data_IF_969763119587
#
_entry.id   IF_969763119587
#
_cell.length_a   1.000
_cell.length_b   1.000
_cell.length_c   1.000
_cell.angle_alpha   90.00
_cell.angle_beta   90.00
_cell.angle_gamma   90.00
#
_symmetry.space_group_name_H-M   'P 1'
#
loop_
_entity.id
_entity.type
_entity.pdbx_description
1 polymer ?
#
# COMPACT_ATOMS: atom_id res chain seq x y z
N UNK A 1 -15.72 -0.79 6.20
CA UNK A 1 -14.93 -0.28 7.24
C UNK A 1 -15.42 0.59 7.82
N UNK A 2 -15.76 0.49 9.12
CA UNK A 2 -16.58 1.66 9.42
C UNK A 2 -15.26 3.09 10.13
N UNK A 3 -15.19 4.03 10.00
CA UNK A 3 -13.96 4.88 10.06
C UNK A 3 -12.82 5.07 11.29
N UNK A 4 -13.30 4.48 12.35
CA UNK A 4 -12.59 4.38 13.43
C UNK A 4 -11.36 3.08 12.76
N UNK A 5 -12.20 2.01 12.59
CA UNK A 5 -11.32 0.38 12.50
C UNK A 5 -9.92 0.55 11.42
N UNK A 6 -10.53 1.74 10.44
CA UNK A 6 -9.14 1.46 9.55
C UNK A 6 -7.61 2.55 9.81
N UNK A 7 -8.12 3.12 10.96
CA UNK A 7 -6.85 3.90 11.71
C UNK A 7 -6.00 2.80 12.70
N UNK A 8 -6.99 1.64 13.19
CA UNK A 8 -6.24 1.06 14.07
C UNK A 8 -5.36 0.17 13.05
N UNK A 9 -6.37 -0.75 12.35
CA UNK A 9 -5.87 -1.76 11.66
C UNK A 9 -4.14 -1.01 10.87
N UNK A 10 -4.30 0.00 10.24
CA UNK A 10 -3.06 0.36 9.81
C UNK A 10 -2.19 0.97 10.90
N UNK A 11 -2.40 1.22 12.47
CA UNK A 11 -1.11 1.01 13.36
C UNK A 11 -0.49 -0.26 13.57
N UNK A 12 -1.72 -1.18 13.74
CA UNK A 12 -1.33 -2.67 13.99
C UNK A 12 -0.52 -3.07 12.72
N UNK A 13 -0.83 -2.96 11.27
CA UNK A 13 -0.10 -3.53 10.21
C UNK A 13 1.77 -2.43 10.19
N UNK A 14 1.87 -1.47 10.87
CA UNK A 14 2.80 -0.57 10.98
C UNK A 14 3.40 -1.56 12.29
N UNK A 15 2.88 -1.78 12.82
CA UNK A 15 3.83 -2.68 14.33
C UNK A 15 3.62 -3.78 13.51
N UNK A 16 3.44 -4.56 12.87
CA UNK A 16 3.67 -6.46 12.24
C UNK A 16 4.92 -5.75 11.43
N UNK A 17 4.75 -4.80 10.59
CA UNK A 17 5.40 -4.76 9.45
C UNK A 17 7.03 -4.35 9.94
N UNK A 18 7.42 -3.77 11.24
CA UNK A 18 8.67 -3.15 11.87
C UNK A 18 8.58 -4.97 12.73
N UNK A 19 7.95 -5.22 13.18
CA UNK A 19 8.19 -6.62 14.23
C UNK A 19 8.98 -7.68 13.11
N UNK A 20 8.36 -7.90 12.12
CA UNK A 20 9.26 -8.73 11.04
C UNK A 20 10.50 -8.30 10.44
N UNK A 21 10.81 -7.06 10.30
CA UNK A 21 11.87 -6.57 9.64
C UNK A 21 13.06 -6.14 11.06
N UNK A 22 12.86 -6.80 12.30
CA UNK A 22 13.07 -7.30 13.75
C UNK A 22 13.73 -5.92 14.09
N UNK A 23 12.61 -4.91 14.06
CA UNK A 23 13.05 -3.00 14.06
C UNK A 23 11.98 -2.81 15.37
N UNK A 24 12.51 -1.98 16.58
CA UNK A 24 11.73 -1.38 17.81
C UNK A 24 10.22 -0.83 17.38
N UNK A 25 9.32 -0.59 18.41
CA UNK A 25 8.43 0.28 18.16
C UNK A 25 8.42 1.37 17.98
N UNK A 26 9.92 1.72 18.00
CA UNK A 26 9.83 3.73 17.34
C UNK A 26 10.98 3.97 16.39
N UNK A 27 10.90 2.84 15.94
CA UNK A 27 12.23 2.90 14.44
C UNK A 27 11.43 2.88 13.33
N UNK A 28 11.75 3.61 12.40
CA UNK A 28 11.34 3.90 10.80
C UNK A 28 11.68 2.84 10.37
N UNK A 29 11.16 2.54 9.49
CA UNK A 29 11.49 1.63 8.11
C UNK A 29 12.17 2.22 7.31
N UNK A 30 13.59 1.74 6.76
CA UNK A 30 14.56 2.34 6.16
C UNK A 30 14.12 1.63 4.79
N UNK A 31 14.33 2.10 3.51
CA UNK A 31 14.77 1.75 2.14
C UNK A 31 14.80 0.16 2.36
N UNK A 32 15.91 0.07 2.72
CA UNK A 32 16.69 -1.31 3.13
C UNK A 32 15.90 -2.66 3.38
N UNK A 33 15.60 -1.95 4.88
CA UNK A 33 14.64 -2.92 5.46
C UNK A 33 13.15 -3.30 3.97
N UNK A 34 12.76 -2.31 3.30
CA UNK A 34 11.53 -2.78 2.78
C UNK A 34 11.85 -3.68 1.42
N UNK A 35 13.34 -3.31 1.24
CA UNK A 35 14.00 -4.47 -0.13
C UNK A 35 14.05 -5.53 0.54
N UNK A 36 14.46 -5.64 1.92
CA UNK A 36 15.05 -7.07 2.45
C UNK A 36 13.85 -7.69 3.17
N UNK A 37 12.20 -6.71 2.65
CA UNK A 37 10.72 -7.52 3.43
C UNK A 37 10.62 -8.95 3.03
N UNK A 38 10.25 -9.95 3.63
CA UNK A 38 10.26 -11.25 3.22
C UNK A 38 8.87 -10.99 2.44
N UNK A 39 8.82 -11.78 1.29
CA UNK A 39 7.64 -12.06 0.49
C UNK A 39 6.48 -12.67 0.83
N UNK A 40 6.47 -13.42 1.83
CA UNK A 40 5.27 -14.18 2.05
C UNK A 40 4.64 -13.39 3.60
N UNK A 41 5.50 -12.58 4.07
CA UNK A 41 5.00 -12.11 4.95
C UNK A 41 3.78 -10.83 4.43
N UNK A 42 4.38 -10.06 3.18
CA UNK A 42 3.95 -9.03 3.20
C UNK A 42 2.75 -9.64 1.80
N UNK A 43 2.94 -10.66 1.26
CA UNK A 43 1.62 -11.63 0.12
C UNK A 43 0.48 -11.97 1.48
N UNK A 44 1.19 -12.40 2.95
CA UNK A 44 -0.15 -12.16 3.99
C UNK A 44 -1.01 -10.89 4.34
N UNK A 45 0.35 -10.11 4.35
CA UNK A 45 -0.85 -8.97 4.59
C UNK A 45 -0.96 -7.91 3.86
N UNK A 46 -0.88 -8.74 2.51
CA UNK A 46 -1.94 -8.12 1.45
C UNK A 46 -2.45 -8.83 1.31
N UNK A 47 -3.19 -10.07 1.85
CA UNK A 47 -4.12 -10.67 1.58
C UNK A 47 -5.12 -10.39 2.79
N UNK A 48 -4.79 -10.21 3.51
CA UNK A 48 -5.71 -9.72 5.01
C UNK A 48 -6.30 -8.33 4.77
N UNK A 49 -5.37 -7.70 4.20
CA UNK A 49 -6.20 -6.06 3.73
C UNK A 49 -7.09 -6.12 2.39
N UNK A 50 -7.12 -7.06 1.62
CA UNK A 50 -7.81 -6.96 0.39
C UNK A 50 -8.89 -7.85 1.25
N UNK A 51 -9.25 -8.98 1.93
CA UNK A 51 -10.04 -9.72 2.40
C UNK A 51 -10.81 -8.33 3.47
N UNK A 52 -10.33 -7.96 4.23
CA UNK A 52 -10.87 -7.46 4.91
C UNK A 52 -11.26 -5.71 4.49
N UNK A 53 -11.32 -5.39 3.38
CA UNK A 53 -11.74 -4.22 2.84
C UNK A 53 -12.65 -4.85 1.65
N UNK A 54 -13.00 -5.74 1.48
CA UNK A 54 -13.73 -6.48 0.08
C UNK A 54 -13.21 -5.78 -0.86
N UNK A 55 -11.67 -6.22 -1.44
CA UNK A 55 -10.82 -5.82 -2.22
C UNK A 55 -10.51 -4.60 -2.70
N UNK A 56 -10.78 -3.70 -1.92
CA UNK A 56 -10.63 -1.71 -2.11
C UNK A 56 -9.38 -1.64 -1.60
N UNK A 57 -8.78 -2.11 -1.02
CA UNK A 57 -7.01 -1.98 -0.29
C UNK A 57 -6.54 -2.96 -0.33
N UNK A 58 -5.20 -2.86 -0.55
CA UNK A 58 -3.99 -4.01 -0.32
C UNK A 58 -2.92 -3.49 -1.22
N UNK A 59 -1.85 -3.87 -1.12
CA UNK A 59 -0.21 -3.32 -1.85
C UNK A 59 -0.37 -4.04 -3.20
N UNK A 60 -1.11 -5.11 -3.72
CA UNK A 60 -1.69 -5.27 -5.00
C UNK A 60 -2.52 -4.74 -5.86
N UNK A 61 -3.31 -4.15 -4.87
CA UNK A 61 -4.64 -3.18 -5.44
C UNK A 61 -3.52 -1.29 -5.54
N UNK A 62 -3.07 -1.18 -4.54
CA UNK A 62 -2.18 0.22 -5.19
C UNK A 62 -1.04 0.08 -6.14
N UNK A 63 -0.17 -1.45 -6.35
CA UNK A 63 0.46 -1.29 -7.25
C UNK A 63 -0.11 -1.27 -8.74
N UNK A 64 -1.06 -1.57 -8.72
CA UNK A 64 -2.43 -1.62 -9.96
C UNK A 64 -2.50 -0.44 -10.60
N UNK A 65 -3.09 0.25 -9.27
CA UNK A 65 -3.59 1.69 -9.93
C UNK A 65 -1.89 2.78 -10.04
N UNK A 66 -1.26 2.49 -9.19
CA UNK A 66 0.13 3.36 -9.57
C UNK A 66 0.84 3.19 -10.91
N UNK A 67 1.05 1.84 -11.48
CA UNK A 67 0.99 1.63 -12.91
C UNK A 67 0.19 2.37 -13.71
N UNK A 68 -1.04 1.96 -13.53
CA UNK A 68 -2.33 2.68 -14.39
C UNK A 68 -2.20 4.20 -14.54
N UNK A 69 -1.73 4.80 -13.20
CA UNK A 69 -1.53 6.33 -13.20
C UNK A 69 -0.74 6.95 -13.83
N UNK A 70 0.70 5.92 -13.81
CA UNK A 70 1.95 6.47 -14.61
C UNK A 70 1.51 6.13 -15.84
N UNK A 71 0.49 5.36 -16.39
CA UNK A 71 0.54 5.29 -18.05
C UNK A 71 -0.27 6.08 -18.34
N UNK A 72 -1.61 6.50 -17.57
CA UNK A 72 -2.27 8.12 -17.96
C UNK A 72 -1.56 9.39 -17.83
N UNK A 73 -0.85 9.56 -17.09
CA UNK A 73 0.46 11.23 -17.00
C UNK A 73 1.26 10.76 -18.07
N UNK A 74 1.86 9.28 -18.81
CA UNK A 74 2.83 9.79 -19.78
C UNK A 74 1.86 9.64 -21.30
N UNK A 75 0.95 9.58 -21.28
CA UNK A 75 0.09 10.38 -22.76
C UNK A 75 -0.06 11.65 -22.59
N UNK A 76 0.62 11.90 -23.97
CA UNK A 76 0.15 13.49 -24.21
C UNK A 76 -1.26 13.65 -23.85
N UNK A 77 -1.82 14.04 -23.27
CA UNK A 77 -2.83 14.91 -22.52
C UNK A 77 -2.70 16.22 -23.12
N UNK A 78 -3.80 15.95 -24.42
CA UNK A 78 -3.34 17.98 -25.12
C UNK A 78 -5.32 18.11 -24.27
N UNK A 79 -5.08 18.81 -23.18
CA UNK A 79 -5.56 19.44 -22.61
C UNK A 79 -6.34 20.76 -23.24
N UNK A 80 -6.22 21.03 -24.66
CA UNK A 80 -7.13 21.96 -25.50
C UNK A 80 -7.87 21.37 -26.23
N UNK A 81 -8.31 19.85 -26.00
CA UNK A 81 -9.93 19.21 -26.35
C UNK A 81 -10.24 18.98 -24.52
N UNK A 82 -10.43 19.98 -23.77
CA UNK A 82 -11.33 19.85 -22.47
C UNK A 82 -11.97 21.23 -22.28
N UNK A 83 -11.32 21.61 -22.87
CA UNK A 83 -12.66 23.60 -22.93
C UNK A 83 -13.93 23.11 -23.81
N UNK A 84 -14.75 22.63 -22.98
CA UNK A 84 -15.89 23.37 -23.89
C UNK A 84 -16.61 23.91 -22.95
#
# INVERSE_FOLDING_TARGET
MKQQKWKESDKETWRLMRQIVGKEEVQSLSVEDINNFPCEDLRTLDQLWVKYSNGRVGFSVQIKMTERKKSIVSLPIDFSQLSR
#
